data_IF_160857612386
#
_entry.id   IF_160857612386
#
_cell.length_a   1.000
_cell.length_b   1.000
_cell.length_c   1.000
_cell.angle_alpha   90.00
_cell.angle_beta   90.00
_cell.angle_gamma   90.00
#
_symmetry.space_group_name_H-M   'P 1'
#
loop_
_entity.id
_entity.type
_entity.pdbx_description
1 polymer ?
#
# COMPACT_ATOMS: atom_id res chain seq x y z
N UNK A 1 21.65 4.19 -47.72
CA UNK A 1 20.39 4.21 -47.03
C UNK A 1 19.52 4.57 -47.27
N UNK A 2 18.98 4.37 -48.78
CA UNK A 2 18.25 5.27 -49.67
C UNK A 2 16.44 5.31 -50.04
N UNK A 3 15.81 3.82 -49.69
CA UNK A 3 14.65 3.49 -49.71
C UNK A 3 13.82 3.35 -47.63
N UNK A 4 12.81 3.79 -47.90
CA UNK A 4 11.93 3.63 -46.69
C UNK A 4 12.17 2.43 -45.77
N UNK A 5 12.20 1.19 -47.25
CA UNK A 5 12.26 -0.11 -46.74
C UNK A 5 13.65 -0.26 -45.52
N UNK A 6 14.96 0.00 -46.43
CA UNK A 6 16.10 0.21 -45.74
C UNK A 6 16.32 0.69 -44.23
N UNK A 7 15.49 1.89 -44.75
CA UNK A 7 15.27 2.75 -42.81
C UNK A 7 14.75 1.65 -41.86
N UNK A 8 13.43 0.98 -42.34
CA UNK A 8 12.60 0.20 -41.45
C UNK A 8 13.50 -0.82 -41.06
N UNK A 9 14.05 -1.64 -42.14
CA UNK A 9 14.92 -2.22 -41.92
C UNK A 9 16.11 -1.94 -40.99
N UNK A 10 16.29 -0.93 -40.88
CA UNK A 10 18.01 -0.31 -40.14
C UNK A 10 17.37 0.24 -38.22
N UNK A 11 15.94 0.33 -38.50
CA UNK A 11 15.50 0.43 -37.15
C UNK A 11 15.12 -0.57 -36.25
N UNK A 12 14.39 -1.52 -37.12
CA UNK A 12 14.33 -3.09 -36.70
C UNK A 12 15.54 -3.53 -36.07
N UNK A 13 16.77 -3.86 -36.87
CA UNK A 13 17.94 -4.09 -36.20
C UNK A 13 18.63 -3.50 -35.32
N UNK A 14 18.44 -1.96 -34.78
CA UNK A 14 18.88 -1.48 -33.86
C UNK A 14 18.07 -1.54 -33.00
N UNK A 15 16.92 -1.49 -32.83
CA UNK A 15 15.90 -2.28 -31.87
C UNK A 15 15.50 -3.37 -31.48
N UNK A 16 16.59 -4.39 -32.22
CA UNK A 16 16.12 -5.68 -31.83
C UNK A 16 16.47 -6.64 -30.70
N UNK A 17 18.06 -5.96 -29.80
CA UNK A 17 18.33 -6.42 -28.62
C UNK A 17 17.58 -5.86 -27.66
N UNK A 18 17.45 -4.29 -27.57
CA UNK A 18 16.35 -3.83 -27.08
C UNK A 18 15.45 -4.27 -26.76
N UNK A 19 14.63 -4.37 -27.31
CA UNK A 19 13.47 -4.96 -27.13
C UNK A 19 12.91 -6.56 -26.89
N UNK A 20 14.03 -6.97 -27.23
CA UNK A 20 14.02 -9.04 -27.17
C UNK A 20 14.94 -8.80 -25.22
N UNK A 21 15.38 -7.70 -24.75
CA UNK A 21 15.44 -7.57 -23.38
C UNK A 21 14.41 -7.12 -22.84
N UNK A 22 13.88 -6.21 -23.14
CA UNK A 22 12.80 -5.56 -22.17
C UNK A 22 11.73 -6.61 -22.56
N UNK A 23 11.42 -7.41 -23.62
CA UNK A 23 10.37 -8.73 -23.63
C UNK A 23 10.59 -9.56 -22.34
N UNK A 24 12.09 -10.30 -22.18
CA UNK A 24 13.12 -11.02 -21.32
C UNK A 24 12.54 -10.35 -20.18
N UNK A 25 11.96 -9.17 -19.38
CA UNK A 25 11.68 -8.95 -18.56
C UNK A 25 10.51 -8.91 -18.02
N UNK A 26 10.12 -8.40 -19.15
CA UNK A 26 7.87 -9.31 -18.83
C UNK A 26 7.83 -10.22 -18.36
N UNK A 27 8.85 -11.37 -19.44
CA UNK A 27 8.59 -12.75 -18.92
C UNK A 27 9.33 -13.21 -17.15
N UNK A 28 9.97 -12.68 -16.81
CA UNK A 28 10.44 -12.80 -15.10
C UNK A 28 9.58 -12.36 -14.28
N UNK A 29 8.18 -12.98 -14.26
CA UNK A 29 7.23 -12.26 -13.58
C UNK A 29 7.75 -12.05 -11.75
N UNK A 30 8.21 -10.63 -11.35
CA UNK A 30 7.85 -10.23 -10.20
C UNK A 30 7.49 -11.65 -9.06
N UNK A 31 7.97 -11.91 -8.33
CA UNK A 31 7.21 -12.86 -7.29
C UNK A 31 6.07 -12.47 -6.96
N UNK A 32 6.16 -11.02 -6.80
CA UNK A 32 5.21 -10.09 -6.48
C UNK A 32 4.87 -9.48 -7.75
N UNK A 33 3.17 -10.11 -7.83
CA UNK A 33 2.69 -9.45 -9.27
C UNK A 33 1.49 -7.71 -8.78
N UNK A 34 1.34 -7.54 -10.25
CA UNK A 34 0.57 -6.30 -9.77
C UNK A 34 -0.74 -6.23 -8.25
N UNK A 35 -0.39 -5.44 -7.68
CA UNK A 35 -1.56 -5.76 -6.45
C UNK A 35 -2.69 -5.33 -7.04
N UNK A 36 -3.41 -6.34 -7.20
CA UNK A 36 -4.85 -5.98 -7.46
C UNK A 36 -6.14 -5.18 -6.33
N UNK A 37 -7.01 -4.53 -6.84
CA UNK A 37 -7.71 -3.99 -5.97
C UNK A 37 -8.48 -4.94 -4.83
N UNK A 38 -8.00 -4.84 -3.54
CA UNK A 38 -8.72 -5.82 -2.58
C UNK A 38 -10.53 -5.50 -2.43
N UNK A 39 -10.96 -5.09 -2.69
CA UNK A 39 -12.28 -5.12 -3.26
C UNK A 39 -13.14 -3.59 -1.90
N UNK A 40 -12.34 -3.27 -0.86
CA UNK A 40 -12.97 -2.84 -0.03
C UNK A 40 -12.83 -1.44 -1.16
N UNK A 41 -13.72 -1.07 -1.40
CA UNK A 41 -13.95 0.61 -2.31
C UNK A 41 -13.23 1.65 -1.37
N UNK A 42 -13.53 1.83 -0.30
CA UNK A 42 -12.72 3.08 0.63
C UNK A 42 -11.53 2.98 0.33
N UNK A 43 -10.83 1.44 0.92
CA UNK A 43 -9.60 1.70 0.84
C UNK A 43 -8.84 1.74 -0.46
N UNK A 44 -9.58 1.05 -1.53
CA UNK A 44 -8.83 1.05 -2.87
C UNK A 44 -8.62 2.27 -3.33
N UNK A 45 -9.84 2.97 -3.37
CA UNK A 45 -10.27 4.37 -3.86
C UNK A 45 -9.60 5.48 -3.21
N UNK A 46 -8.93 5.74 -2.01
CA UNK A 46 -8.65 6.44 -1.21
C UNK A 46 -6.79 6.13 -0.98
N UNK A 47 -6.34 4.44 -1.26
CA UNK A 47 -4.91 4.12 -1.82
C UNK A 47 -4.46 4.71 -3.49
N UNK A 48 -5.89 4.87 -4.42
CA UNK A 48 -5.45 5.44 -5.73
C UNK A 48 -5.28 6.49 -5.63
N UNK A 49 -6.03 7.58 -4.53
CA UNK A 49 -6.24 9.16 -4.17
C UNK A 49 -4.66 9.68 -4.31
N UNK A 50 -4.27 8.24 -2.91
CA UNK A 50 -2.86 9.19 -2.03
C UNK A 50 -1.90 8.62 -3.25
N UNK A 51 -1.45 7.75 -4.12
CA UNK A 51 -0.89 7.79 -5.16
C UNK A 51 -0.96 8.68 -6.30
N UNK A 52 -2.38 8.88 -6.94
CA UNK A 52 -1.95 10.15 -8.11
C UNK A 52 -1.86 11.80 -7.03
N UNK A 53 -1.92 11.63 -5.86
CA UNK A 53 -1.18 12.68 -5.55
C UNK A 53 -0.09 12.69 -5.20
N UNK A 54 1.00 11.46 -4.72
CA UNK A 54 1.89 11.71 -4.85
C UNK A 54 2.89 11.98 -6.40
N UNK A 55 2.25 11.73 -7.91
CA UNK A 55 2.48 11.87 -8.77
C UNK A 55 2.63 13.34 -9.01
N UNK A 56 2.05 13.86 -8.50
CA UNK A 56 2.07 15.90 -8.66
C UNK A 56 2.26 16.26 -7.44
N UNK A 57 2.65 16.07 -6.49
CA UNK A 57 3.22 16.64 -5.13
C UNK A 57 4.73 17.39 -5.52
N UNK A 58 4.88 18.66 -5.11
CA UNK A 58 6.13 19.72 -4.97
C UNK A 58 6.14 19.94 -3.96
N UNK A 59 5.44 20.10 -3.02
CA UNK A 59 5.74 21.01 -1.60
C UNK A 59 5.71 20.31 -0.37
N UNK A 60 6.02 20.66 0.36
CA UNK A 60 5.96 20.17 2.09
C UNK A 60 4.59 19.99 2.45
N UNK A 61 3.62 20.72 1.98
CA UNK A 61 2.70 20.73 2.97
C UNK A 61 1.49 18.92 1.78
N UNK A 62 1.69 19.48 0.42
CA UNK A 62 1.26 18.41 -0.32
C UNK A 62 1.92 16.82 -0.45
N UNK A 63 3.22 16.79 0.41
CA UNK A 63 3.55 15.71 1.03
C UNK A 63 3.30 14.86 2.31
N UNK A 64 2.64 16.41 3.22
CA UNK A 64 2.01 15.92 4.77
C UNK A 64 1.07 15.13 4.06
N UNK A 65 0.17 15.90 3.10
CA UNK A 65 -1.14 15.77 3.11
C UNK A 65 -1.31 14.17 2.67
N UNK A 66 -0.20 13.61 1.96
CA UNK A 66 0.54 12.01 1.46
C UNK A 66 -0.04 11.36 3.01
N UNK A 67 0.54 11.89 3.87
CA UNK A 67 0.86 11.23 5.06
C UNK A 67 -0.78 11.12 5.75
N UNK A 68 -1.58 11.96 5.43
CA UNK A 68 -3.07 12.17 6.12
C UNK A 68 -3.85 11.23 5.58
N UNK A 69 -3.73 11.44 3.46
CA UNK A 69 -4.34 10.12 3.27
C UNK A 69 -3.78 8.58 3.81
N UNK A 70 -3.12 8.08 3.96
CA UNK A 70 -2.54 7.04 4.34
C UNK A 70 -2.74 6.68 5.47
N UNK A 71 -2.84 7.44 6.66
CA UNK A 71 -3.89 7.67 7.79
C UNK A 71 -4.79 6.74 7.38
N UNK A 72 -6.12 8.38 6.55
CA UNK A 72 -7.20 7.59 6.26
C UNK A 72 -7.48 6.09 5.61
N UNK A 73 -6.57 5.61 4.58
CA UNK A 73 -6.68 4.20 3.87
C UNK A 73 -6.49 3.35 5.42
N UNK A 74 -5.58 3.28 6.49
CA UNK A 74 -5.44 2.87 7.45
C UNK A 74 -6.70 2.72 8.31
N UNK A 75 -7.05 3.88 8.63
CA UNK A 75 -8.64 3.59 9.23
C UNK A 75 -10.04 3.04 8.38
N UNK A 76 -9.76 3.21 7.27
CA UNK A 76 -10.79 2.50 6.27
C UNK A 76 -10.77 1.12 6.24
N UNK A 77 -9.34 0.54 6.40
CA UNK A 77 -9.04 -1.18 6.20
C UNK A 77 -9.01 -1.44 7.77
N UNK A 78 -8.99 -1.16 8.69
CA UNK A 78 -9.29 -1.48 10.13
C UNK A 78 -10.94 -1.22 10.55
N UNK A 79 -11.30 -0.37 9.64
CA UNK A 79 -13.06 -0.41 9.36
C UNK A 79 -13.72 -1.79 8.72
N UNK A 80 -12.75 -2.03 7.57
CA UNK A 80 -13.52 -2.90 6.56
C UNK A 80 -13.35 -4.30 7.00
N UNK A 81 -12.03 -4.70 8.26
CA UNK A 81 -11.98 -5.96 8.45
C UNK A 81 -12.45 -6.30 9.91
N UNK A 82 -12.63 -5.30 10.48
CA UNK A 82 -13.07 -5.21 12.15
C UNK A 82 -14.89 -5.12 12.27
N UNK A 83 -15.33 -6.31 12.61
CA UNK A 83 -16.52 -6.20 13.09
C UNK A 83 -16.40 -6.80 14.76
N UNK A 84 -17.45 -5.79 15.15
CA UNK A 84 -17.60 -5.85 16.93
C UNK A 84 -18.00 -6.70 17.66
N UNK A 85 -18.77 -7.22 16.92
CA UNK A 85 -19.59 -8.46 17.79
C UNK A 85 -18.98 -9.44 17.40
N UNK A 86 -17.69 -10.05 16.28
CA UNK A 86 -16.84 -10.79 16.32
C UNK A 86 -15.80 -11.01 17.12
N UNK A 87 -14.73 -9.64 16.95
CA UNK A 87 -13.84 -9.10 17.55
C UNK A 87 -14.17 -8.40 19.21
N UNK A 88 -15.22 -8.10 19.29
CA UNK A 88 -15.45 -7.77 21.05
C UNK A 88 -14.46 -5.95 21.02
N UNK A 89 -15.77 -5.36 21.53
CA UNK A 89 -15.10 -3.79 22.06
C UNK A 89 -14.08 -3.49 22.58
N UNK A 90 -13.23 -3.97 23.06
CA UNK A 90 -12.17 -3.93 24.09
C UNK A 90 -10.28 -4.62 23.70
N UNK A 91 -9.94 -3.75 23.80
CA UNK A 91 -8.71 -4.46 23.59
C UNK A 91 -7.83 -5.47 24.15
N UNK A 92 -6.94 -6.06 24.84
CA UNK A 92 -6.42 -7.15 25.62
C UNK A 92 -5.79 -6.45 27.04
N UNK A 93 -5.77 -4.91 27.01
CA UNK A 93 -5.70 -3.94 28.27
C UNK A 93 -7.19 -3.50 28.61
N UNK A 94 -8.18 -3.95 27.91
CA UNK A 94 -9.63 -3.49 28.11
C UNK A 94 -9.87 -2.23 27.81
N UNK A 95 -9.21 -0.95 27.12
CA UNK A 95 -9.53 -0.26 26.17
C UNK A 95 -10.16 0.09 25.45
N UNK A 96 -11.86 0.40 25.46
CA UNK A 96 -12.46 0.67 24.73
C UNK A 96 -12.05 0.48 23.27
N UNK A 97 -12.20 0.20 21.92
CA UNK A 97 -11.83 0.63 20.70
C UNK A 97 -12.19 1.61 20.21
N UNK A 98 -11.84 2.28 19.48
CA UNK A 98 -12.60 3.48 19.10
C UNK A 98 -13.17 2.96 17.69
N UNK A 99 -14.16 4.07 16.83
CA UNK A 99 -14.38 3.62 15.23
C UNK A 99 -13.43 4.10 14.50
N UNK A 100 -12.33 4.90 14.73
CA UNK A 100 -11.36 5.53 13.76
C UNK A 100 -9.94 4.91 14.89
N UNK A 101 -9.89 4.03 15.02
CA UNK A 101 -8.60 3.52 16.06
C UNK A 101 -8.11 2.18 15.21
N UNK A 102 -7.78 2.69 13.85
CA UNK A 102 -6.96 1.76 12.95
C UNK A 102 -6.23 0.65 13.40
N UNK A 103 -5.47 0.91 14.51
CA UNK A 103 -4.37 -0.15 14.96
C UNK A 103 -5.33 -0.94 16.30
N UNK A 104 -6.29 -0.82 17.27
CA UNK A 104 -7.01 -1.58 17.54
C UNK A 104 -7.99 -2.61 16.71
N UNK A 105 -8.26 -1.78 15.85
CA UNK A 105 -9.28 -2.89 14.95
C UNK A 105 -8.82 -3.67 13.89
N UNK A 106 -7.78 -3.15 13.61
CA UNK A 106 -6.70 -4.24 13.06
C UNK A 106 -6.31 -5.52 13.66
N UNK A 107 -5.78 -4.90 15.31
CA UNK A 107 -4.66 -5.86 16.25
C UNK A 107 -5.97 -7.23 16.82
N UNK A 108 -7.73 -6.17 17.10
CA UNK A 108 -8.61 -7.23 17.44
C UNK A 108 -8.69 -8.16 15.86
N UNK A 109 -8.89 -7.77 15.28
CA UNK A 109 -9.02 -8.72 13.97
C UNK A 109 -7.87 -9.59 13.16
N UNK A 110 -6.83 -9.67 13.83
CA UNK A 110 -5.52 -10.17 13.34
C UNK A 110 -5.48 -11.04 14.63
N UNK A 111 -5.80 -10.94 16.29
CA UNK A 111 -5.76 -11.67 16.89
C UNK A 111 -6.95 -12.90 16.68
N UNK A 112 -8.05 -12.67 16.21
CA UNK A 112 -9.08 -13.27 15.93
C UNK A 112 -8.97 -14.45 14.82
N UNK A 113 -8.26 -13.66 13.80
CA UNK A 113 -7.99 -14.99 12.51
C UNK A 113 -6.93 -15.62 12.53
N UNK A 114 -5.83 -15.32 13.17
CA UNK A 114 -4.28 -15.59 13.89
C UNK A 114 -3.89 -15.88 15.47
N UNK A 115 -4.46 -16.29 16.20
CA UNK A 115 -4.27 -16.57 17.33
C UNK A 115 -2.99 -17.03 17.40
N UNK A 116 -2.05 -16.71 18.63
CA UNK A 116 -0.90 -16.94 19.14
C UNK A 116 0.13 -15.73 19.13
N UNK A 117 0.89 -15.81 20.25
CA UNK A 117 2.43 -15.05 20.29
C UNK A 117 3.08 -14.84 18.83
N UNK A 118 3.19 -16.10 18.01
CA UNK A 118 3.75 -15.75 16.46
C UNK A 118 3.22 -14.82 15.36
N UNK A 119 2.42 -14.18 15.46
CA UNK A 119 1.96 -13.13 14.71
C UNK A 119 2.62 -11.63 14.66
N UNK A 120 3.37 -11.50 15.64
CA UNK A 120 4.50 -10.33 16.33
C UNK A 120 4.79 -9.69 15.25
N UNK A 121 5.49 -10.00 14.29
CA UNK A 121 5.90 -9.15 13.39
C UNK A 121 4.87 -8.73 12.32
N UNK A 122 3.77 -9.52 12.45
CA UNK A 122 3.17 -8.63 11.13
C UNK A 122 1.94 -7.32 12.17
N UNK A 123 1.78 -7.94 13.40
CA UNK A 123 1.44 -6.61 14.31
C UNK A 123 2.44 -5.32 14.27
N UNK A 124 3.76 -6.27 14.63
CA UNK A 124 4.86 -4.92 14.32
C UNK A 124 5.04 -4.01 12.36
N UNK A 125 4.69 -4.99 11.71
CA UNK A 125 4.59 -4.26 10.38
C UNK A 125 3.39 -3.71 10.40
N UNK A 126 2.36 -3.49 10.56
CA UNK A 126 1.03 -2.75 10.73
C UNK A 126 0.85 -1.46 11.68
N UNK A 127 1.56 -1.73 13.02
CA UNK A 127 2.22 -0.48 13.56
C UNK A 127 2.86 0.55 12.65
N UNK A 128 3.94 0.38 12.40
CA UNK A 128 4.98 0.70 11.85
C UNK A 128 3.92 1.73 10.57
N UNK A 129 3.39 1.03 9.61
CA UNK A 129 2.83 1.81 8.83
C UNK A 129 2.32 2.96 9.08
N UNK A 130 1.39 2.49 10.47
CA UNK A 130 0.01 3.20 10.79
C UNK A 130 1.10 4.77 11.04
N UNK A 131 2.16 4.21 12.08
CA UNK A 131 3.21 5.58 12.71
C UNK A 131 3.96 6.24 11.85
N UNK A 132 4.34 5.86 10.74
CA UNK A 132 4.77 6.66 9.37
C UNK A 132 4.18 7.46 8.71
N UNK A 133 2.66 6.60 8.71
CA UNK A 133 1.37 7.73 8.09
C UNK A 133 1.11 8.92 9.16
N UNK A 134 1.19 8.60 10.74
CA UNK A 134 0.85 9.77 12.08
C UNK A 134 1.73 10.66 11.60
N UNK A 135 3.11 9.99 11.72
CA UNK A 135 4.62 11.13 11.59
C UNK A 135 4.32 11.83 10.51
N UNK A 136 4.47 11.21 9.46
CA UNK A 136 4.33 12.30 8.07
C UNK A 136 3.34 13.40 7.75
N UNK A 137 2.19 12.94 8.35
CA UNK A 137 1.22 13.99 8.08
C UNK A 137 1.26 15.79 8.77
N UNK A 138 2.17 15.31 10.49
CA UNK A 138 2.68 16.42 11.41
C UNK A 138 4.08 16.92 10.35
N UNK A 139 4.77 16.31 9.47
CA UNK A 139 6.39 16.92 9.52
C UNK A 139 6.29 18.07 8.47
N UNK A 140 6.62 18.88 9.76
CA UNK A 140 6.53 20.42 8.65
C UNK A 140 8.08 20.54 7.64
N UNK A 141 8.79 19.36 7.12
CA UNK A 141 9.92 19.03 6.43
C UNK A 141 9.84 17.83 5.72
N UNK A 142 8.56 17.49 5.40
CA UNK A 142 7.94 16.30 5.06
C UNK A 142 9.13 16.54 3.20
N UNK A 143 8.84 15.55 2.61
CA UNK A 143 9.63 15.39 1.18
C UNK A 143 9.29 14.22 0.42
N UNK A 144 9.45 14.44 -0.98
CA UNK A 144 8.88 13.29 -1.61
C UNK A 144 9.22 12.02 -1.16
N UNK A 145 10.26 11.87 -0.91
CA UNK A 145 11.27 10.13 -0.34
C UNK A 145 10.00 9.82 1.20
N UNK A 146 9.92 10.47 1.75
CA UNK A 146 9.21 10.54 3.20
C UNK A 146 7.56 9.71 2.71
N UNK A 147 7.31 11.08 1.41
CA UNK A 147 5.75 10.94 1.01
C UNK A 147 5.70 9.24 0.14
N UNK A 148 6.73 9.04 -0.02
CA UNK A 148 6.46 8.08 -1.28
C UNK A 148 6.96 6.21 -0.41
N UNK A 149 7.95 6.62 1.23
CA UNK A 149 8.07 5.26 1.75
C UNK A 149 6.74 5.09 2.49
N UNK A 150 6.17 6.26 3.22
CA UNK A 150 4.66 6.16 3.63
C UNK A 150 3.48 5.54 2.90
N UNK A 151 3.67 5.98 1.83
CA UNK A 151 2.44 5.16 0.61
C UNK A 151 2.61 3.88 0.22
N UNK A 152 4.47 3.63 0.36
CA UNK A 152 4.32 1.98 0.34
C UNK A 152 4.34 1.38 1.81
N UNK A 153 4.39 1.88 2.55
CA UNK A 153 4.30 1.40 3.91
C UNK A 153 2.78 0.93 4.04
N UNK A 154 2.12 2.14 3.62
CA UNK A 154 0.57 1.72 3.83
C UNK A 154 0.22 1.08 2.48
N UNK A 155 0.73 1.12 1.40
CA UNK A 155 0.59 -0.17 0.17
C UNK A 155 0.41 -1.77 1.05
N UNK A 156 1.75 -1.85 1.23
CA UNK A 156 2.24 -3.11 1.50
C UNK A 156 1.12 -3.80 3.37
N UNK A 157 1.32 -2.71 4.22
CA UNK A 157 -0.39 -3.06 5.21
C UNK A 157 -1.07 -3.71 4.83
N UNK A 158 -1.97 -2.89 3.84
CA UNK A 158 -3.12 -3.32 2.61
C UNK A 158 -2.84 -4.38 2.12
N UNK A 159 -2.04 -4.87 1.49
CA UNK A 159 -1.67 -5.78 0.56
C UNK A 159 -1.44 -7.26 1.67
N UNK A 160 -0.62 -7.16 3.07
CA UNK A 160 -0.39 -8.26 4.28
C UNK A 160 -2.03 -7.89 4.46
N UNK A 161 -2.82 -7.20 4.66
CA UNK A 161 -4.10 -7.21 5.05
C UNK A 161 -5.37 -8.18 4.42
N UNK A 162 -5.05 -7.92 2.90
CA UNK A 162 -5.55 -8.76 1.80
C UNK A 162 -5.73 -9.94 1.85
N UNK A 163 -4.00 -10.04 2.11
CA UNK A 163 -3.68 -11.83 1.64
C UNK A 163 -4.04 -12.86 2.74
N UNK A 164 -4.12 -11.63 4.29
CA UNK A 164 -4.78 -12.63 5.41
C UNK A 164 -6.15 -12.90 5.43
N UNK A 165 -6.77 -11.86 4.77
CA UNK A 165 -8.39 -12.17 4.55
C UNK A 165 -8.72 -12.84 3.36
N UNK A 166 -7.73 -13.62 2.42
CA UNK A 166 -7.74 -13.91 1.48
C UNK A 166 -8.48 -13.40 0.11
N UNK A 167 -8.19 -12.20 -0.04
CA UNK A 167 -8.72 -11.28 -0.77
C UNK A 167 -7.71 -10.85 -2.19
N UNK A 168 -6.55 -11.50 -1.28
CA UNK A 168 -5.52 -11.27 -3.08
C UNK A 168 -5.16 -12.23 -3.41
N UNK A 169 -5.66 -12.76 -4.41
CA UNK A 169 -4.70 -13.45 -5.11
C UNK A 169 -4.07 -13.20 -6.63
#
# INVERSE_FOLDING_TARGET
METYADRRSYVRSLFAGPVASAVGRVHNPSPVGERQPTGWERVDRSLGKAKAQLLKASTEEEWQAIGLLCREVLISLGQAVYDREVHGDTDEAGTRIGSTDARRQLFAWLRHGMPGGDNKEIRAHIKASIELAVHLQHRRTATRQLAALCLEATSSAVSVVAIIAGRAA
#
